data_IF_427799665720
#
_entry.id   IF_427799665720
#
_cell.length_a   1.000
_cell.length_b   1.000
_cell.length_c   1.000
_cell.angle_alpha   90.00
_cell.angle_beta   90.00
_cell.angle_gamma   90.00
#
_symmetry.space_group_name_H-M   'P 1'
#
loop_
_entity.id
_entity.type
_entity.pdbx_description
1 polymer ?
#
# COMPACT_ATOMS: atom_id res chain seq x y z
N UNK A 1 -35.78 -37.33 43.25
CA UNK A 1 -34.83 -37.72 42.54
C UNK A 1 -34.65 -37.98 41.09
N UNK A 2 -34.59 -37.14 40.12
CA UNK A 2 -33.21 -35.84 39.84
C UNK A 2 -33.76 -35.51 38.53
N UNK A 3 -34.72 -34.65 38.20
CA UNK A 3 -34.53 -33.64 36.71
C UNK A 3 -33.05 -32.63 36.85
N UNK A 4 -32.00 -33.14 36.56
CA UNK A 4 -31.31 -32.47 36.04
C UNK A 4 -31.06 -31.90 34.48
N UNK A 5 -32.27 -31.11 34.51
CA UNK A 5 -31.56 -30.32 33.52
C UNK A 5 -30.60 -28.82 33.15
N UNK A 6 -29.42 -29.72 32.90
CA UNK A 6 -28.06 -28.95 32.69
C UNK A 6 -28.47 -27.93 31.08
N UNK A 7 -29.06 -27.13 31.30
CA UNK A 7 -29.13 -25.34 30.45
C UNK A 7 -27.79 -25.48 30.09
N UNK A 8 -27.14 -26.07 29.49
CA UNK A 8 -25.44 -25.47 28.68
C UNK A 8 -25.52 -23.97 28.71
N UNK A 9 -25.02 -22.94 28.86
CA UNK A 9 -24.87 -21.65 28.78
C UNK A 9 -24.54 -21.74 27.10
N UNK A 10 -25.12 -21.23 26.61
CA UNK A 10 -24.99 -20.76 25.32
C UNK A 10 -23.54 -19.55 25.29
N UNK A 11 -22.36 -20.14 25.00
CA UNK A 11 -21.13 -19.28 25.03
C UNK A 11 -21.88 -18.33 23.35
N UNK A 12 -22.78 -16.98 24.23
CA UNK A 12 -22.66 -16.01 23.01
C UNK A 12 -21.01 -15.22 23.57
N UNK A 13 -20.40 -15.64 22.65
CA UNK A 13 -19.19 -14.85 21.95
C UNK A 13 -19.45 -13.56 22.18
N UNK A 14 -19.54 -12.35 23.19
CA UNK A 14 -20.03 -10.99 23.27
C UNK A 14 -18.68 -10.85 22.46
N UNK A 15 -18.57 -10.63 20.72
CA UNK A 15 -17.58 -9.74 19.57
C UNK A 15 -17.83 -8.54 21.10
N UNK A 16 -17.04 -7.85 20.94
CA UNK A 16 -16.42 -7.08 22.13
C UNK A 16 -17.33 -6.00 21.81
N UNK A 17 -18.18 -5.42 21.95
CA UNK A 17 -18.77 -4.30 21.65
C UNK A 17 -17.83 -2.91 21.83
N UNK A 18 -17.51 -2.70 20.75
CA UNK A 18 -16.36 -1.50 20.51
C UNK A 18 -17.25 -0.27 21.01
N UNK A 19 -16.84 0.47 22.33
CA UNK A 19 -17.48 1.73 22.62
C UNK A 19 -17.27 2.76 21.78
N UNK A 20 -17.96 4.01 22.03
CA UNK A 20 -18.15 4.78 20.44
C UNK A 20 -16.54 6.01 21.27
N UNK A 21 -16.06 5.74 22.04
CA UNK A 21 -15.03 6.72 22.20
C UNK A 21 -13.93 6.17 21.70
N UNK A 22 -14.02 4.93 21.98
CA UNK A 22 -12.84 3.72 21.15
C UNK A 22 -12.39 3.46 19.86
N UNK A 23 -13.89 3.57 19.32
CA UNK A 23 -14.35 3.70 17.55
C UNK A 23 -13.49 4.69 17.49
N UNK A 24 -13.86 6.08 18.05
CA UNK A 24 -13.33 7.52 17.12
C UNK A 24 -11.93 7.65 17.69
N UNK A 25 -11.09 6.77 18.44
CA UNK A 25 -9.63 6.98 18.77
C UNK A 25 -9.34 6.09 17.69
N UNK A 26 -9.75 5.01 17.48
CA UNK A 26 -9.54 3.86 16.30
C UNK A 26 -9.20 4.65 14.79
N UNK A 27 -10.32 5.58 14.68
CA UNK A 27 -10.77 6.18 13.47
C UNK A 27 -9.55 7.61 13.44
N UNK A 28 -8.71 8.23 14.19
CA UNK A 28 -7.94 8.92 14.67
C UNK A 28 -6.51 8.32 14.38
N UNK A 29 -6.69 7.31 14.87
CA UNK A 29 -5.21 6.72 14.79
C UNK A 29 -5.05 6.48 13.29
N UNK A 30 -6.19 5.85 12.47
CA UNK A 30 -5.85 5.13 11.35
C UNK A 30 -5.80 6.44 10.84
N UNK A 31 -6.24 7.96 10.65
CA UNK A 31 -5.84 9.08 9.95
C UNK A 31 -4.65 9.67 10.52
N UNK A 32 -4.09 9.13 11.44
CA UNK A 32 -2.56 9.19 11.62
C UNK A 32 -1.72 8.57 10.95
N UNK A 33 -2.02 7.25 11.07
CA UNK A 33 -1.10 6.36 10.13
C UNK A 33 -1.29 6.48 8.60
N UNK A 34 -2.10 7.01 7.93
CA UNK A 34 -2.38 7.02 7.02
C UNK A 34 -1.99 8.77 6.24
N UNK A 35 -1.72 9.94 7.29
CA UNK A 35 -0.84 10.68 6.93
C UNK A 35 0.43 10.39 7.30
N UNK A 36 1.06 9.13 7.42
CA UNK A 36 2.47 9.29 7.54
C UNK A 36 2.79 8.34 6.36
N UNK A 37 1.84 7.40 6.48
CA UNK A 37 1.90 6.57 4.73
C UNK A 37 1.82 7.35 3.47
N UNK A 38 0.96 8.65 3.58
CA UNK A 38 1.23 9.74 2.12
C UNK A 38 2.72 10.18 2.46
N UNK A 39 3.64 10.65 3.95
CA UNK A 39 4.86 11.32 3.72
C UNK A 39 5.96 10.37 3.50
N UNK A 40 5.85 8.37 3.52
CA UNK A 40 6.43 7.36 3.18
C UNK A 40 6.30 7.68 1.63
N UNK A 41 5.13 7.44 0.85
CA UNK A 41 4.68 7.59 -0.60
C UNK A 41 5.10 9.07 -1.03
N UNK A 42 5.64 9.89 -0.75
CA UNK A 42 6.42 10.70 -1.17
C UNK A 42 7.60 11.03 -1.40
N UNK A 43 8.12 10.41 -0.44
CA UNK A 43 9.59 9.65 -0.46
C UNK A 43 9.96 8.45 -1.31
N UNK A 44 8.99 7.82 -1.72
CA UNK A 44 9.66 6.73 -2.62
C UNK A 44 9.74 5.49 -2.20
N UNK A 45 9.27 5.54 -0.33
CA UNK A 45 9.39 4.40 0.23
C UNK A 45 8.43 3.54 0.27
N UNK A 46 8.61 2.71 -0.17
CA UNK A 46 6.89 2.06 -0.96
C UNK A 46 6.71 0.85 0.39
N UNK A 47 8.12 0.31 0.76
CA UNK A 47 7.87 -0.52 1.64
C UNK A 47 7.22 0.03 3.51
N UNK A 48 7.41 0.63 3.77
CA UNK A 48 6.97 1.56 5.17
C UNK A 48 5.64 2.32 4.93
N UNK A 49 5.52 2.69 3.79
CA UNK A 49 3.85 3.20 3.01
C UNK A 49 2.88 1.58 3.12
N UNK A 50 3.30 0.27 2.50
CA UNK A 50 2.93 -0.59 2.53
C UNK A 50 2.68 -1.34 3.99
N UNK A 51 3.46 -1.21 4.96
CA UNK A 51 3.37 -1.73 6.26
C UNK A 51 2.47 -0.58 6.81
N UNK A 52 2.16 0.65 6.82
CA UNK A 52 1.32 1.63 7.70
C UNK A 52 -0.11 1.27 7.10
N UNK A 53 -0.03 0.75 5.52
CA UNK A 53 -1.15 0.48 4.68
C UNK A 53 -1.82 -0.78 5.55
N UNK A 54 -1.67 -1.72 6.03
CA UNK A 54 -1.57 -2.86 6.44
C UNK A 54 -2.30 -2.80 7.92
N UNK A 55 -1.58 -1.89 9.15
CA UNK A 55 -2.03 -1.49 10.19
C UNK A 55 -3.04 -0.47 9.50
N UNK A 56 -3.09 0.21 9.22
CA UNK A 56 -4.14 1.34 9.14
C UNK A 56 -6.05 0.69 8.92
N UNK A 57 -5.68 -0.38 7.73
CA UNK A 57 -6.55 -1.18 7.45
C UNK A 57 -7.08 -2.08 8.13
N UNK A 58 -6.39 -2.97 8.93
CA UNK A 58 -6.93 -2.95 10.09
C UNK A 58 -7.37 -2.91 11.39
N UNK A 59 -7.24 -1.69 11.92
CA UNK A 59 -7.70 -0.72 12.97
C UNK A 59 -9.31 -0.32 12.06
N UNK A 60 -9.19 0.15 10.82
CA UNK A 60 -10.15 0.53 10.17
C UNK A 60 -11.19 -0.71 10.29
N UNK A 61 -10.76 -1.88 10.08
CA UNK A 61 -11.92 -2.78 10.09
C UNK A 61 -12.61 -3.04 11.32
N UNK A 62 -11.58 -3.56 12.35
CA UNK A 62 -12.16 -3.18 14.07
C UNK A 62 -13.01 -2.26 14.45
N UNK A 63 -12.57 -0.79 13.57
CA UNK A 63 -13.31 0.00 13.84
C UNK A 63 -15.06 0.16 13.41
N UNK A 64 -14.88 -0.24 12.45
CA UNK A 64 -16.38 -0.38 11.87
C UNK A 64 -17.30 -1.86 11.83
N UNK A 65 -16.41 -2.45 12.36
CA UNK A 65 -17.08 -4.11 13.34
C UNK A 65 -18.44 -3.46 13.46
N UNK A 66 -19.14 -3.95 13.17
CA UNK A 66 -20.90 -4.38 13.98
C UNK A 66 -21.60 -2.48 14.52
N UNK A 67 -20.68 -1.60 13.22
CA UNK A 67 -21.62 -0.28 13.17
C UNK A 67 -22.89 0.15 12.60
N UNK A 68 -23.51 0.86 13.80
CA UNK A 68 -24.70 1.02 12.97
C UNK A 68 -25.19 2.33 13.22
N UNK A 69 -26.46 2.93 12.56
CA UNK A 69 -26.52 4.15 11.60
C UNK A 69 -26.34 5.36 12.81
N UNK A 70 -26.68 5.19 13.94
CA UNK A 70 -26.70 6.66 14.64
C UNK A 70 -25.26 6.44 15.27
N UNK A 71 -24.60 5.58 15.48
CA UNK A 71 -23.06 5.17 15.75
C UNK A 71 -22.32 6.00 14.27
N UNK A 72 -22.91 5.92 13.20
CA UNK A 72 -22.27 6.11 11.69
C UNK A 72 -22.37 7.80 11.48
N UNK A 73 -23.36 8.18 12.05
CA UNK A 73 -23.59 9.70 12.15
C UNK A 73 -22.90 10.22 13.35
N UNK A 74 -22.43 9.87 14.22
CA UNK A 74 -21.64 9.99 15.30
C UNK A 74 -20.14 10.26 14.98
N UNK A 75 -19.78 9.63 13.69
CA UNK A 75 -18.24 9.36 13.54
C UNK A 75 -18.50 10.06 11.79
N UNK A 76 -19.43 10.61 11.34
CA UNK A 76 -19.64 11.07 9.43
C UNK A 76 -18.20 12.24 9.25
N UNK A 77 -18.17 12.89 10.25
CA UNK A 77 -17.01 13.98 9.92
C UNK A 77 -15.73 13.43 9.42
N UNK A 78 -15.57 12.54 10.32
CA UNK A 78 -13.99 11.68 10.49
C UNK A 78 -14.05 10.55 9.49
N UNK A 79 -14.99 10.01 9.02
CA UNK A 79 -14.82 9.21 7.74
C UNK A 79 -14.65 10.06 6.28
N UNK A 80 -15.16 11.34 6.59
CA UNK A 80 -15.05 12.57 5.08
C UNK A 80 -13.79 12.57 5.37
N UNK A 81 -12.96 12.85 6.58
CA UNK A 81 -11.95 13.09 6.64
C UNK A 81 -10.92 12.05 6.03
N UNK A 82 -11.21 10.67 6.40
CA UNK A 82 -10.28 9.74 6.01
C UNK A 82 -10.29 9.30 4.39
N UNK A 83 -11.63 9.13 3.98
CA UNK A 83 -11.87 9.61 2.35
C UNK A 83 -11.39 10.21 1.74
N UNK A 84 -11.30 11.55 2.38
CA UNK A 84 -9.86 12.65 1.79
C UNK A 84 -8.47 11.92 1.54
N UNK A 85 -8.05 11.85 2.72
CA UNK A 85 -6.89 11.50 3.04
C UNK A 85 -6.70 10.11 2.18
N UNK A 86 -7.53 9.02 1.90
CA UNK A 86 -7.41 7.92 0.98
C UNK A 86 -6.83 8.43 -0.80
N UNK A 87 -8.12 9.23 -0.74
CA UNK A 87 -7.81 9.87 -2.35
C UNK A 87 -6.64 10.32 -2.39
N UNK A 88 -6.08 11.02 -1.20
CA UNK A 88 -4.60 11.76 -1.45
C UNK A 88 -3.59 10.75 -1.54
N UNK A 89 -3.61 9.43 -0.78
CA UNK A 89 -2.96 8.34 -1.18
C UNK A 89 -2.89 7.92 -1.94
N UNK A 90 -3.77 7.76 -2.89
CA UNK A 90 -4.05 6.99 -3.93
C UNK A 90 -3.12 7.34 -5.14
N UNK A 91 -3.59 9.31 -5.13
CA UNK A 91 -3.44 10.18 -5.77
C UNK A 91 -1.62 10.31 -6.05
N UNK A 92 -1.15 10.00 -4.54
CA UNK A 92 0.31 9.68 -4.44
C UNK A 92 0.95 8.50 -4.85
N UNK A 93 0.77 7.93 -4.34
CA UNK A 93 0.72 6.43 -5.16
C UNK A 93 0.70 6.62 -6.81
N UNK A 94 0.28 6.55 -7.49
CA UNK A 94 -0.33 7.01 -9.33
C UNK A 94 1.20 7.94 -9.36
N UNK A 95 1.35 8.98 -8.72
CA UNK A 95 2.35 9.84 -9.02
C UNK A 95 3.62 8.96 -9.66
N UNK A 96 3.34 8.43 -8.36
CA UNK A 96 4.93 7.53 -7.74
C UNK A 96 5.59 6.35 -8.95
N UNK A 97 4.46 5.70 -8.86
CA UNK A 97 4.51 4.62 -9.69
C UNK A 97 4.54 5.16 -11.20
N UNK A 98 3.90 6.58 -11.74
CA UNK A 98 4.71 6.92 -12.52
C UNK A 98 5.58 7.68 -12.69
N UNK A 99 6.23 8.01 -11.90
CA UNK A 99 7.62 8.60 -11.80
C UNK A 99 8.35 7.48 -11.59
N UNK A 100 8.38 6.27 -10.66
CA UNK A 100 9.18 4.69 -11.19
C UNK A 100 9.12 4.83 -12.88
N UNK A 101 7.95 4.44 -13.60
CA UNK A 101 8.10 3.78 -14.80
C UNK A 101 8.67 4.76 -15.61
N UNK A 102 8.88 6.44 -15.31
CA UNK A 102 9.76 6.90 -16.60
C UNK A 102 11.09 6.74 -15.90
N UNK A 103 11.27 6.74 -14.53
CA UNK A 103 13.10 6.86 -14.26
C UNK A 103 13.37 5.09 -14.88
N UNK A 104 12.76 3.99 -15.20
CA UNK A 104 13.09 3.25 -15.66
C UNK A 104 13.54 3.25 -17.11
N UNK A 105 12.33 3.55 -17.71
CA UNK A 105 12.61 4.02 -19.38
C UNK A 105 13.43 4.25 -19.20
N UNK A 106 13.79 5.90 -18.76
CA UNK A 106 15.15 6.76 -19.00
C UNK A 106 16.23 5.58 -19.00
N UNK A 107 16.63 4.87 -17.51
CA UNK A 107 17.48 3.84 -17.74
C UNK A 107 17.75 3.37 -18.50
N UNK A 108 16.86 2.23 -18.96
CA UNK A 108 17.17 1.71 -20.48
C UNK A 108 17.47 2.08 -21.66
N UNK A 109 16.77 3.66 -21.50
CA UNK A 109 17.62 4.10 -22.64
C UNK A 109 18.98 4.76 -22.95
N UNK A 110 18.90 5.12 -21.48
CA UNK A 110 20.52 5.41 -21.16
C UNK A 110 21.33 4.14 -21.45
N UNK A 111 21.03 3.22 -20.76
CA UNK A 111 22.17 1.89 -20.90
C UNK A 111 22.26 1.45 -23.13
N UNK A 112 20.97 1.27 -23.36
CA UNK A 112 21.16 0.95 -25.18
C UNK A 112 22.09 2.62 -25.54
N UNK A 113 22.10 3.85 -25.06
CA UNK A 113 23.07 4.64 -25.68
C UNK A 113 24.58 4.48 -25.21
N UNK A 114 24.87 3.94 -23.88
CA UNK A 114 26.43 3.52 -23.57
C UNK A 114 26.84 2.48 -24.37
N UNK A 115 25.77 1.49 -24.59
CA UNK A 115 26.09 0.02 -24.79
C UNK A 115 26.67 0.44 -26.87
N UNK A 116 25.60 1.56 -27.09
CA UNK A 116 26.05 2.16 -28.59
C UNK A 116 27.53 2.59 -28.79
N UNK A 117 27.55 4.01 -27.79
CA UNK A 117 28.74 4.28 -28.16
C UNK A 117 29.94 3.30 -27.76
N UNK A 118 30.06 2.24 -26.64
CA UNK A 118 30.95 0.91 -26.51
C UNK A 118 31.07 0.22 -28.17
N UNK A 119 29.96 0.43 -28.85
CA UNK A 119 29.86 -0.52 -29.79
C UNK A 119 30.36 0.89 -30.80
N UNK A 120 30.40 1.56 -31.15
CA UNK A 120 30.88 2.91 -31.63
C UNK A 120 32.57 3.14 -32.07
N UNK A 121 33.08 3.16 -30.64
CA UNK A 121 34.29 3.83 -29.83
C UNK A 121 35.55 2.57 -30.17
N UNK A 122 35.34 1.63 -31.12
CA UNK A 122 35.86 0.33 -30.87
C UNK A 122 36.26 -0.92 -30.00
N UNK A 123 35.15 -0.46 -28.56
CA UNK A 123 35.32 -1.56 -27.98
C UNK A 123 34.26 -2.22 -27.79
N UNK A 124 34.23 -2.98 -28.89
CA UNK A 124 33.38 -4.10 -29.18
C UNK A 124 33.66 -5.75 -28.95
N UNK A 125 33.17 -6.08 -27.81
CA UNK A 125 32.98 -7.09 -26.99
C UNK A 125 33.86 -8.13 -28.12
N UNK A 126 34.96 -9.43 -28.35
CA UNK A 126 35.44 -10.03 -28.99
C UNK A 126 34.32 -10.67 -29.43
N UNK A 127 33.11 -11.46 -28.96
CA UNK A 127 32.54 -12.28 -29.48
C UNK A 127 31.73 -11.55 -30.59
N UNK A 128 31.89 -10.09 -30.99
CA UNK A 128 30.92 -9.41 -32.16
C UNK A 128 31.75 -9.11 -33.22
N UNK A 129 33.43 -9.38 -33.02
CA UNK A 129 34.18 -9.37 -34.25
C UNK A 129 34.20 -10.49 -34.63
N UNK A 130 34.05 -11.82 -34.35
CA UNK A 130 33.92 -12.66 -35.13
C UNK A 130 32.51 -12.86 -36.42
N UNK A 131 31.84 -12.58 -35.65
CA UNK A 131 30.26 -12.58 -36.98
C UNK A 131 30.43 -11.83 -37.71
N UNK A 132 31.26 -10.77 -37.77
CA UNK A 132 31.76 -9.52 -38.98
C UNK A 132 32.61 -10.20 -40.23
N UNK A 133 33.68 -10.77 -39.65
CA UNK A 133 34.74 -11.75 -40.27
C UNK A 133 34.44 -12.87 -41.32
N UNK A 134 33.22 -13.35 -40.95
CA UNK A 134 33.04 -14.64 -41.69
C UNK A 134 32.25 -14.33 -43.22
N UNK A 135 32.67 -12.95 -43.57
CA UNK A 135 31.88 -12.80 -45.10
C UNK A 135 32.99 -12.68 -46.14
N UNK A 136 34.54 -13.32 -46.05
CA UNK A 136 35.34 -13.31 -47.33
C UNK A 136 36.08 -14.36 -46.99
N UNK A 137 36.15 -15.44 -47.99
CA UNK A 137 36.87 -16.27 -48.24
C UNK A 137 36.47 -18.02 -48.52
#
# INVERSE_FOLDING_TARGET
>A
MEESHQTDSRRHSHGKEVDMATRRQMIDEALSLGRQELGFLSRGDVFKAEKLSKDRERILDEAMAGLDKESQTMIADRLVELKSLLDEITDAGYRLRSSLKRDLSNMKQQNRRIAGYSFGSGNMPRLARERFVSKKG
#
